data_IF_819195607969
#
_entry.id   IF_819195607969
#
_cell.length_a   1.000
_cell.length_b   1.000
_cell.length_c   1.000
_cell.angle_alpha   90.00
_cell.angle_beta   90.00
_cell.angle_gamma   90.00
#
_symmetry.space_group_name_H-M   'P 1'
#
loop_
_entity.id
_entity.type
_entity.pdbx_description
1 polymer ?
#
# COMPACT_ATOMS: atom_id res chain seq x y z
N UNK A 1 -23.94 -75.82 -12.79
CA UNK A 1 -24.94 -74.52 -13.45
C UNK A 1 -25.12 -73.44 -12.63
N UNK A 2 -25.61 -73.58 -11.29
CA UNK A 2 -25.96 -72.81 -10.59
C UNK A 2 -24.27 -71.89 -9.54
N UNK A 3 -23.26 -72.79 -9.87
CA UNK A 3 -21.84 -71.96 -9.42
C UNK A 3 -21.55 -70.98 -10.29
N UNK A 4 -21.36 -70.86 -11.31
CA UNK A 4 -21.11 -69.58 -12.64
C UNK A 4 -22.37 -68.64 -12.59
N UNK A 5 -23.97 -68.66 -12.10
CA UNK A 5 -24.30 -67.88 -11.84
C UNK A 5 -24.28 -66.72 -11.16
N UNK A 6 -23.73 -67.87 -9.92
CA UNK A 6 -23.32 -66.98 -8.93
C UNK A 6 -22.02 -66.31 -8.12
N UNK A 7 -21.02 -66.41 -9.50
CA UNK A 7 -19.85 -65.95 -9.49
C UNK A 7 -20.29 -64.66 -10.85
N UNK A 8 -21.07 -64.57 -11.56
CA UNK A 8 -21.57 -63.34 -12.54
C UNK A 8 -21.82 -62.66 -11.31
N UNK A 9 -22.95 -63.20 -10.75
CA UNK A 9 -23.85 -62.16 -9.97
C UNK A 9 -23.28 -61.47 -9.07
N UNK A 10 -22.08 -61.94 -8.11
CA UNK A 10 -21.24 -61.31 -7.19
C UNK A 10 -20.34 -60.17 -8.15
N UNK A 11 -19.55 -61.32 -9.15
CA UNK A 11 -18.65 -60.03 -9.99
C UNK A 11 -19.49 -58.62 -10.97
N UNK A 12 -20.90 -58.78 -10.90
CA UNK A 12 -21.40 -57.67 -11.41
C UNK A 12 -21.81 -56.57 -10.43
N UNK A 13 -22.30 -57.27 -9.18
CA UNK A 13 -21.94 -56.72 -8.12
C UNK A 13 -20.66 -55.59 -7.28
N UNK A 14 -19.98 -56.62 -7.40
CA UNK A 14 -18.77 -55.82 -7.11
C UNK A 14 -18.05 -54.84 -7.74
N UNK A 15 -18.56 -55.02 -9.48
CA UNK A 15 -18.24 -54.02 -10.17
C UNK A 15 -18.80 -52.98 -9.80
N UNK A 16 -20.43 -53.15 -9.67
CA UNK A 16 -21.14 -51.95 -9.44
C UNK A 16 -20.74 -50.83 -8.09
N UNK A 17 -20.44 -51.71 -7.35
CA UNK A 17 -20.32 -50.91 -5.51
C UNK A 17 -18.74 -50.35 -6.39
N UNK A 18 -17.64 -50.80 -7.26
CA UNK A 18 -16.53 -50.11 -7.58
C UNK A 18 -16.80 -49.59 -8.00
N UNK A 19 -17.55 -48.99 -9.34
CA UNK A 19 -17.96 -47.76 -10.36
C UNK A 19 -18.62 -46.96 -9.52
N UNK A 20 -19.57 -47.02 -8.13
CA UNK A 20 -20.12 -46.67 -7.24
C UNK A 20 -18.99 -45.32 -6.36
N UNK A 21 -18.29 -46.23 -5.85
CA UNK A 21 -17.05 -46.11 -5.11
C UNK A 21 -16.54 -44.88 -5.89
N UNK A 22 -15.73 -45.16 -6.93
CA UNK A 22 -14.90 -44.60 -7.83
C UNK A 22 -15.83 -43.29 -8.09
N UNK A 23 -17.19 -43.23 -8.58
CA UNK A 23 -17.80 -42.22 -9.20
C UNK A 23 -18.24 -40.97 -8.23
N UNK A 24 -18.31 -41.44 -6.78
CA UNK A 24 -18.40 -40.81 -5.52
C UNK A 24 -16.88 -40.18 -5.22
N UNK A 25 -15.74 -40.72 -5.14
CA UNK A 25 -14.48 -40.09 -5.27
C UNK A 25 -14.31 -39.35 -6.06
N UNK A 26 -14.80 -39.35 -7.32
CA UNK A 26 -14.29 -37.98 -8.46
C UNK A 26 -15.33 -36.72 -8.21
N UNK A 27 -16.42 -37.20 -7.91
CA UNK A 27 -17.54 -36.27 -7.28
C UNK A 27 -17.34 -35.20 -5.83
N UNK A 28 -16.49 -36.43 -5.33
CA UNK A 28 -16.01 -35.48 -3.58
C UNK A 28 -14.68 -34.96 -3.86
N UNK A 29 -13.71 -35.17 -4.84
CA UNK A 29 -12.69 -34.12 -5.62
C UNK A 29 -13.12 -33.18 -6.20
N UNK A 30 -14.01 -33.38 -6.65
CA UNK A 30 -14.55 -32.21 -7.67
C UNK A 30 -15.11 -30.76 -6.98
N UNK A 31 -15.80 -31.44 -5.94
CA UNK A 31 -16.29 -30.60 -5.05
C UNK A 31 -15.12 -30.06 -3.89
N UNK A 32 -13.84 -30.97 -3.44
CA UNK A 32 -13.37 -30.22 -2.43
C UNK A 32 -12.30 -28.92 -3.36
N UNK A 33 -12.06 -29.42 -4.53
CA UNK A 33 -11.22 -28.11 -5.55
C UNK A 33 -12.26 -27.06 -5.36
N UNK A 34 -13.76 -27.05 -5.49
CA UNK A 34 -14.48 -26.09 -5.52
C UNK A 34 -13.84 -24.97 -4.49
N UNK A 35 -14.19 -26.00 -3.56
CA UNK A 35 -13.98 -25.39 -2.15
C UNK A 35 -12.73 -24.66 -2.14
N UNK A 36 -11.20 -25.37 -2.84
CA UNK A 36 -10.28 -23.89 -2.85
C UNK A 36 -10.28 -23.23 -3.29
N UNK A 37 -10.86 -23.12 -4.56
CA UNK A 37 -11.16 -22.16 -5.74
C UNK A 37 -11.93 -21.16 -4.78
N UNK A 38 -13.00 -20.79 -4.21
CA UNK A 38 -13.93 -19.96 -3.50
C UNK A 38 -12.96 -19.51 -2.16
N UNK A 39 -12.21 -20.49 -1.82
CA UNK A 39 -11.40 -20.07 -0.49
C UNK A 39 -10.21 -18.98 -1.14
N UNK A 40 -9.42 -19.41 -2.10
CA UNK A 40 -9.03 -18.10 -3.00
C UNK A 40 -9.41 -16.81 -3.33
N UNK A 41 -10.93 -16.72 -3.55
CA UNK A 41 -11.44 -15.78 -3.89
C UNK A 41 -11.23 -15.30 -2.43
N UNK A 42 -11.70 -15.84 -1.57
CA UNK A 42 -12.24 -15.56 0.08
C UNK A 42 -10.69 -14.37 0.51
N UNK A 43 -9.81 -15.01 0.15
CA UNK A 43 -8.41 -14.81 0.64
C UNK A 43 -8.16 -13.85 0.14
N UNK A 44 -8.14 -13.71 -1.35
CA UNK A 44 -7.39 -12.49 -2.37
C UNK A 44 -8.08 -11.39 -1.39
N UNK A 45 -9.37 -11.21 -1.67
CA UNK A 45 -10.02 -10.32 -1.02
C UNK A 45 -9.79 -9.88 0.17
N UNK A 46 -9.56 -10.62 0.73
CA UNK A 46 -9.36 -10.48 2.66
C UNK A 46 -8.08 -10.17 2.39
N UNK A 47 -6.73 -10.33 1.76
CA UNK A 47 -5.59 -9.55 2.00
C UNK A 47 -5.32 -8.52 0.69
N UNK A 48 -6.14 -8.41 0.24
CA UNK A 48 -5.95 -7.04 -0.71
C UNK A 48 -6.70 -5.75 0.46
N UNK A 49 -7.82 -6.39 1.37
CA UNK A 49 -8.11 -5.22 2.22
C UNK A 49 -7.36 -4.77 3.23
N UNK A 50 -6.38 -5.94 3.55
CA UNK A 50 -5.55 -5.94 4.58
C UNK A 50 -4.19 -5.02 4.33
N UNK A 51 -3.91 -5.74 3.19
CA UNK A 51 -2.65 -4.73 2.95
C UNK A 51 -3.22 -3.40 2.23
N UNK A 52 -4.01 -3.19 2.21
CA UNK A 52 -4.87 -1.67 1.40
C UNK A 52 -4.59 -0.84 2.99
N UNK A 53 -5.60 -1.49 3.97
CA UNK A 53 -5.61 -0.94 5.09
C UNK A 53 -4.09 -0.48 6.02
N UNK A 54 -2.97 -1.80 5.83
CA UNK A 54 -1.76 -1.55 6.35
C UNK A 54 -1.18 -0.37 5.69
N UNK A 55 -0.96 -0.09 4.38
CA UNK A 55 -0.38 1.15 3.40
C UNK A 55 -0.93 2.17 4.17
N UNK A 56 -2.53 2.26 4.44
CA UNK A 56 -3.10 3.79 5.10
C UNK A 56 -2.50 3.93 6.15
N UNK A 57 -2.27 2.97 7.25
CA UNK A 57 -2.10 3.02 8.16
C UNK A 57 -0.05 3.65 8.57
N UNK A 58 0.34 2.90 7.24
CA UNK A 58 2.28 3.51 7.30
C UNK A 58 1.68 4.76 6.84
N UNK A 59 1.31 5.08 6.02
CA UNK A 59 0.84 6.80 5.21
C UNK A 59 0.68 8.05 6.61
N UNK A 60 -0.30 7.17 7.48
CA UNK A 60 -0.63 8.12 9.05
C UNK A 60 0.71 7.76 10.10
N UNK A 61 1.72 7.00 10.03
CA UNK A 61 2.61 6.77 10.82
C UNK A 61 3.50 8.06 10.05
N UNK A 62 4.07 7.88 8.65
CA UNK A 62 4.53 8.68 8.10
C UNK A 62 4.45 10.45 8.50
N UNK A 63 3.14 10.59 8.74
CA UNK A 63 2.44 12.34 8.84
C UNK A 63 2.68 12.36 9.97
N UNK A 64 2.04 11.53 10.57
CA UNK A 64 2.21 11.66 12.30
C UNK A 64 3.62 12.15 12.77
N UNK A 65 4.85 11.59 11.77
CA UNK A 65 6.14 11.91 12.52
C UNK A 65 6.64 13.03 11.71
N UNK A 66 6.18 13.42 10.38
CA UNK A 66 6.50 14.47 10.11
C UNK A 66 5.90 15.57 10.39
N UNK A 67 4.40 15.89 11.55
CA UNK A 67 4.03 16.41 12.47
C UNK A 67 5.00 16.61 13.82
N UNK A 68 4.89 15.52 14.92
CA UNK A 68 5.81 15.50 15.61
C UNK A 68 6.97 16.22 15.36
N UNK A 69 7.91 16.38 13.85
CA UNK A 69 9.39 16.83 13.79
C UNK A 69 8.83 18.24 13.57
N UNK A 70 7.43 18.80 12.66
CA UNK A 70 7.42 19.96 12.87
C UNK A 70 6.98 20.62 14.01
N UNK A 71 6.22 20.36 14.95
CA UNK A 71 6.21 20.95 16.42
C UNK A 71 6.93 20.93 16.60
N UNK A 72 8.01 20.14 17.03
CA UNK A 72 9.63 20.14 17.89
C UNK A 72 10.18 21.22 17.10
N UNK A 73 10.52 21.58 15.90
CA UNK A 73 11.22 23.05 15.47
C UNK A 73 10.43 24.26 15.67
N UNK A 74 8.99 24.07 15.98
CA UNK A 74 7.92 25.31 16.66
C UNK A 74 8.55 25.68 17.93
N UNK A 75 8.69 24.44 18.67
CA UNK A 75 9.39 24.70 20.38
C UNK A 75 10.88 25.30 20.41
N UNK A 76 11.75 24.61 19.81
CA UNK A 76 13.15 24.53 19.59
C UNK A 76 13.41 26.26 18.88
N UNK A 77 12.50 26.86 18.05
CA UNK A 77 12.76 28.14 17.84
C UNK A 77 11.56 29.37 17.94
N UNK A 78 11.62 29.47 18.68
CA UNK A 78 11.07 30.69 19.41
C UNK A 78 12.11 32.31 18.90
N UNK A 79 11.41 32.66 17.75
CA UNK A 79 11.44 34.06 17.46
C UNK A 79 11.57 35.08 18.26
N UNK A 80 12.30 35.37 19.04
CA UNK A 80 12.47 36.36 20.15
C UNK A 80 11.57 37.15 20.78
N UNK A 81 10.76 36.34 21.15
CA UNK A 81 9.36 36.40 21.85
C UNK A 81 8.79 35.08 22.50
N UNK A 82 8.27 35.15 23.66
CA UNK A 82 7.74 34.32 24.04
C UNK A 82 6.69 33.66 23.24
N UNK A 83 7.02 32.47 22.62
CA UNK A 83 5.80 31.92 21.62
C UNK A 83 4.54 31.47 22.18
N UNK A 84 3.54 32.41 22.37
CA UNK A 84 2.11 32.25 22.99
C UNK A 84 1.44 30.87 22.68
N UNK A 85 2.11 30.27 21.55
CA UNK A 85 1.40 29.02 21.33
C UNK A 85 2.32 28.10 21.84
N UNK A 86 3.55 28.00 22.29
CA UNK A 86 4.66 27.05 22.93
C UNK A 86 3.59 26.18 23.62
N UNK A 87 2.44 26.19 24.51
CA UNK A 87 1.64 25.23 24.78
C UNK A 87 0.61 24.57 24.23
N UNK A 88 0.81 24.92 23.38
CA UNK A 88 -0.21 24.39 22.65
C UNK A 88 0.71 23.18 21.70
N UNK A 89 1.83 23.36 21.32
CA UNK A 89 3.05 22.52 20.38
C UNK A 89 2.75 21.76 21.22
N UNK A 90 3.13 21.87 22.51
CA UNK A 90 3.90 20.96 23.34
C UNK A 90 2.25 20.18 23.22
N UNK A 91 1.52 20.75 23.64
CA UNK A 91 0.37 19.31 23.87
C UNK A 91 -0.17 18.56 22.63
N UNK A 92 0.21 19.48 21.53
CA UNK A 92 -0.04 18.42 20.08
C UNK A 92 0.67 17.24 19.56
N UNK A 93 2.07 18.17 20.09
CA UNK A 93 3.10 16.75 20.35
C UNK A 93 3.06 15.70 20.74
N UNK A 94 2.24 15.83 22.27
CA UNK A 94 2.08 14.55 23.20
C UNK A 94 0.82 14.12 22.58
N UNK A 95 -0.22 14.66 22.27
CA UNK A 95 -1.27 13.44 21.43
C UNK A 95 -0.58 13.04 20.07
N UNK A 96 0.12 13.66 19.49
CA UNK A 96 0.81 13.23 18.11
C UNK A 96 1.70 11.76 18.49
N UNK A 97 2.19 11.70 19.90
CA UNK A 97 2.86 10.51 20.10
C UNK A 97 2.21 9.13 20.85
N UNK A 98 1.23 9.47 21.30
CA UNK A 98 0.21 8.59 21.63
C UNK A 98 -0.79 8.18 20.34
N UNK A 99 -1.13 9.04 19.57
CA UNK A 99 -1.70 8.72 17.83
C UNK A 99 -0.45 7.77 16.95
N UNK A 100 0.52 7.92 17.12
CA UNK A 100 1.98 7.34 16.55
C UNK A 100 1.88 6.02 16.97
N UNK A 101 2.13 5.99 18.62
CA UNK A 101 1.65 4.66 18.91
C UNK A 101 1.11 3.92 19.02
N UNK A 102 -0.24 4.14 19.43
CA UNK A 102 -1.32 3.36 18.60
C UNK A 102 -1.29 2.99 17.12
N UNK A 103 -1.29 3.31 16.00
CA UNK A 103 -0.68 3.17 14.69
C UNK A 103 0.37 2.32 14.88
N UNK A 104 1.31 2.23 15.52
CA UNK A 104 2.17 1.17 15.14
C UNK A 104 1.69 -0.43 16.06
N UNK A 105 0.72 0.31 17.11
CA UNK A 105 0.19 -1.00 17.65
C UNK A 105 -0.99 -1.56 16.50
N UNK A 106 -1.56 -1.12 16.13
CA UNK A 106 -2.86 -1.24 15.14
C UNK A 106 -1.59 -2.05 13.56
N UNK A 107 -0.84 -1.34 13.27
CA UNK A 107 0.17 -1.82 12.00
C UNK A 107 0.68 -3.65 12.45
N UNK A 108 1.11 -3.30 13.72
CA UNK A 108 1.81 -4.75 14.06
C UNK A 108 0.25 -5.25 14.07
N UNK A 109 -0.39 -5.82 14.81
CA UNK A 109 -1.81 -6.42 14.35
C UNK A 109 -2.43 -6.93 12.95
N UNK A 110 -2.24 -5.72 12.02
CA UNK A 110 -2.66 -6.37 10.49
C UNK A 110 -1.71 -7.05 9.51
N UNK A 111 0.22 -6.74 10.34
CA UNK A 111 1.16 -7.86 10.32
C UNK A 111 0.81 -9.03 10.72
N UNK A 112 0.45 -9.06 11.95
CA UNK A 112 0.07 -10.76 12.22
C UNK A 112 -0.88 -11.47 11.64
N UNK A 113 -2.19 -10.46 11.60
CA UNK A 113 -3.30 -10.99 10.59
C UNK A 113 -3.22 -11.64 9.26
N UNK A 114 -2.02 -11.24 8.52
CA UNK A 114 -1.27 -11.36 7.13
C UNK A 114 -0.81 -12.23 7.08
N UNK A 115 -0.09 -12.36 8.02
CA UNK A 115 0.72 -13.62 8.33
C UNK A 115 0.06 -14.71 8.75
N UNK A 116 -1.23 -14.61 9.30
CA UNK A 116 -1.76 -15.67 9.51
C UNK A 116 -3.03 -16.27 8.57
N UNK A 117 -3.08 -15.40 8.11
CA UNK A 117 -4.08 -15.69 6.70
C UNK A 117 -3.24 -16.46 5.80
N UNK A 118 -2.16 -16.01 5.52
CA UNK A 118 -1.04 -16.90 4.87
C UNK A 118 -1.03 -18.45 5.27
N UNK A 119 -0.31 -18.43 6.38
CA UNK A 119 -0.37 -19.68 6.97
C UNK A 119 -1.52 -20.39 7.07
N UNK A 120 -2.78 -20.06 6.71
CA UNK A 120 -4.15 -20.26 6.44
C UNK A 120 -4.77 -21.11 5.27
N UNK A 121 -4.08 -20.10 4.31
CA UNK A 121 -4.09 -20.60 2.78
C UNK A 121 -2.94 -21.46 2.39
N UNK A 122 -1.97 -21.71 3.19
CA UNK A 122 -1.08 -22.67 2.53
C UNK A 122 -1.56 -24.25 2.07
N UNK A 123 -2.55 -24.89 2.64
CA UNK A 123 -3.04 -25.81 2.41
C UNK A 123 -3.74 -26.21 1.03
N UNK A 124 -4.58 -25.12 0.80
CA UNK A 124 -5.43 -24.25 -0.06
C UNK A 124 -4.57 -24.36 -1.33
N UNK A 125 -3.11 -23.46 -1.13
CA UNK A 125 -2.48 -23.13 -2.26
C UNK A 125 -1.96 -24.54 -2.59
N UNK A 126 -1.37 -25.32 -2.07
CA UNK A 126 -0.70 -26.84 -2.24
C UNK A 126 -1.88 -27.76 -3.11
N UNK A 127 -3.37 -27.60 -2.75
CA UNK A 127 -4.71 -28.23 -3.12
C UNK A 127 -4.27 -27.82 -4.75
N UNK A 128 -4.58 -26.59 -5.07
CA UNK A 128 -4.78 -26.30 -6.12
C UNK A 128 -3.83 -26.29 -7.19
N UNK A 129 -2.35 -26.67 -6.48
CA UNK A 129 -0.83 -26.75 -6.88
C UNK A 129 -1.07 -27.87 -7.60
N UNK A 130 -1.39 -29.39 -7.04
CA UNK A 130 -1.42 -30.28 -7.43
C UNK A 130 -2.37 -30.63 -8.27
N UNK A 131 -3.56 -29.77 -8.09
CA UNK A 131 -4.65 -29.90 -9.42
C UNK A 131 -4.40 -29.05 -10.57
N UNK A 132 -3.48 -28.82 -11.03
CA UNK A 132 -3.15 -27.81 -11.80
C UNK A 132 -3.92 -26.88 -11.90
N UNK A 133 -3.71 -25.57 -11.43
CA UNK A 133 -4.64 -24.76 -11.04
C UNK A 133 -3.08 -23.67 -10.90
N UNK A 134 -3.41 -22.61 -12.65
CA UNK A 134 -2.60 -21.64 -12.24
C UNK A 134 -3.07 -20.35 -11.73
N UNK A 135 -2.57 -19.84 -10.93
CA UNK A 135 -3.10 -18.27 -10.46
C UNK A 135 -1.96 -17.19 -10.03
N UNK A 136 -2.44 -16.34 -10.18
CA UNK A 136 -1.12 -15.13 -9.44
C UNK A 136 -1.56 -15.39 -7.73
N UNK A 137 -0.61 -15.30 -7.01
CA UNK A 137 -0.38 -15.62 -5.52
C UNK A 137 -1.06 -14.14 -5.07
N UNK A 138 -2.00 -13.84 -3.92
CA UNK A 138 -2.45 -12.63 -3.53
C UNK A 138 -1.66 -12.38 -2.74
N UNK A 139 -0.34 -12.03 -2.25
CA UNK A 139 0.32 -11.66 -1.94
C UNK A 139 0.97 -10.40 -2.98
N UNK A 140 1.53 -11.20 -3.98
CA UNK A 140 2.09 -10.32 -5.37
C UNK A 140 1.30 -9.65 -5.85
N UNK A 141 0.35 -9.75 -5.96
CA UNK A 141 -0.99 -8.67 -6.29
C UNK A 141 -1.06 -7.72 -5.18
N UNK A 142 -0.77 -7.64 -4.25
CA UNK A 142 -0.95 -6.31 -3.54
C UNK A 142 0.43 -5.93 -3.64
N UNK A 143 1.42 -6.49 -3.01
CA UNK A 143 2.73 -6.09 -4.21
C UNK A 143 2.70 -4.94 -5.03
N UNK A 144 2.26 -5.89 -6.28
CA UNK A 144 2.38 -4.88 -7.61
C UNK A 144 1.67 -3.53 -7.52
N UNK A 145 0.06 -3.78 -6.71
CA UNK A 145 -0.79 -2.91 -6.53
C UNK A 145 -0.04 -1.39 -5.90
N UNK A 146 0.91 -1.61 -4.83
CA UNK A 146 1.13 -0.95 -3.62
C UNK A 146 2.86 -0.25 -4.68
N UNK A 147 3.66 -1.05 -5.61
CA UNK A 147 4.52 -0.64 -6.46
C UNK A 147 4.06 0.37 -7.86
N UNK A 148 2.73 0.43 -7.90
CA UNK A 148 2.06 1.24 -8.95
C UNK A 148 1.64 2.30 -8.37
N UNK A 149 1.02 2.00 -6.99
CA UNK A 149 0.52 3.23 -6.36
C UNK A 149 1.52 4.25 -5.84
N UNK A 150 3.47 4.18 -5.89
CA UNK A 150 4.40 4.60 -5.32
C UNK A 150 4.82 5.22 -6.67
N UNK A 151 4.93 4.80 -7.95
CA UNK A 151 5.08 4.91 -9.36
C UNK A 151 4.37 6.25 -9.50
N UNK A 152 2.90 6.14 -9.10
CA UNK A 152 2.07 7.22 -9.52
C UNK A 152 2.34 8.70 -8.65
N UNK A 153 2.70 8.45 -7.49
CA UNK A 153 2.75 9.33 -6.52
C UNK A 153 4.48 9.95 -6.61
N UNK A 154 5.31 9.19 -7.12
CA UNK A 154 6.64 9.68 -7.70
C UNK A 154 6.71 10.49 -8.96
N UNK A 155 5.98 10.00 -10.26
CA UNK A 155 5.85 11.02 -11.15
C UNK A 155 4.98 12.06 -10.58
N UNK A 156 3.22 11.86 -10.41
CA UNK A 156 3.17 13.47 -9.88
C UNK A 156 3.96 14.02 -9.27
N UNK A 157 5.28 14.02 -7.85
CA UNK A 157 5.91 14.54 -7.37
C UNK A 157 6.88 14.93 -8.67
N UNK A 158 7.15 14.18 -9.40
CA UNK A 158 8.21 14.91 -10.18
C UNK A 158 7.31 16.00 -11.47
N UNK A 159 6.29 15.92 -11.54
CA UNK A 159 5.54 16.85 -12.73
C UNK A 159 5.68 18.25 -11.74
N UNK A 160 5.42 18.21 -10.18
CA UNK A 160 4.97 19.50 -9.43
C UNK A 160 6.27 20.28 -9.34
N UNK A 161 7.10 19.33 -9.44
CA UNK A 161 9.01 19.94 -9.49
C UNK A 161 9.45 20.36 -10.26
N UNK A 162 8.58 19.99 -11.67
CA UNK A 162 8.83 20.48 -12.63
C UNK A 162 8.01 22.13 -12.83
N UNK A 163 6.86 21.79 -12.93
CA UNK A 163 6.09 22.90 -12.37
C UNK A 163 6.66 24.28 -11.46
N UNK A 164 7.01 23.91 -10.15
CA UNK A 164 8.02 25.09 -9.83
C UNK A 164 9.54 25.65 -10.28
N UNK A 165 10.01 24.38 -10.82
CA UNK A 165 11.18 24.74 -11.78
C UNK A 165 10.95 25.95 -12.83
N UNK A 166 10.17 25.77 -13.50
CA UNK A 166 9.58 26.71 -14.29
C UNK A 166 8.89 28.10 -13.97
N UNK A 167 8.29 28.20 -12.40
CA UNK A 167 7.78 29.18 -11.53
C UNK A 167 9.33 30.16 -11.29
N UNK A 168 10.33 29.70 -10.59
CA UNK A 168 11.54 30.18 -10.73
C UNK A 168 12.18 30.65 -11.49
N UNK A 169 12.28 29.89 -12.93
CA UNK A 169 12.93 30.29 -13.50
C UNK A 169 12.22 31.62 -14.29
N UNK A 170 10.88 32.31 -14.21
CA UNK A 170 10.81 33.23 -14.41
C UNK A 170 10.56 33.84 -13.57
N UNK A 171 10.58 33.87 -12.17
CA UNK A 171 10.80 34.82 -11.27
C UNK A 171 11.88 35.49 -11.38
N UNK A 172 13.49 34.23 -11.54
CA UNK A 172 14.76 34.58 -11.50
C UNK A 172 14.84 36.19 -13.13
N UNK A 173 14.14 35.46 -14.04
CA UNK A 173 14.44 36.43 -15.63
C UNK A 173 13.65 37.90 -15.07
N UNK A 174 12.91 37.44 -14.68
CA UNK A 174 11.90 38.98 -13.87
C UNK A 174 13.25 40.02 -12.86
N UNK A 175 13.81 39.58 -11.95
CA UNK A 175 14.69 39.79 -11.10
C UNK A 175 15.88 40.26 -11.63
N UNK A 176 16.09 39.58 -12.75
CA UNK A 176 17.31 40.10 -13.93
C UNK A 176 16.75 41.62 -14.70
N UNK A 177 15.50 41.45 -15.20
CA UNK A 177 14.72 42.56 -15.90
C UNK A 177 15.10 43.40 -15.08
N UNK A 178 14.30 43.79 -13.82
CA UNK A 178 14.28 44.49 -12.57
C UNK A 178 15.70 45.23 -12.15
N UNK A 179 16.91 44.18 -11.74
CA UNK A 179 18.28 44.89 -11.78
C UNK A 179 19.08 45.50 -12.99
N UNK A 180 18.60 44.96 -14.27
CA UNK A 180 18.92 45.69 -14.89
C UNK A 180 18.18 47.22 -15.53
N UNK A 181 17.05 47.37 -15.60
CA UNK A 181 16.13 48.71 -15.15
C UNK A 181 16.50 49.23 -14.11
N UNK A 182 17.10 49.09 -12.96
CA UNK A 182 17.39 49.77 -11.99
C UNK A 182 19.31 50.42 -12.16
N UNK A 183 19.90 49.43 -12.80
CA UNK A 183 21.46 49.95 -13.28
C UNK A 183 21.03 51.03 -14.16
N UNK A 184 20.00 50.74 -15.14
CA UNK A 184 20.02 51.89 -15.87
C UNK A 184 19.83 53.28 -15.17
N UNK A 185 17.98 53.35 -14.36
CA UNK A 185 18.19 54.44 -13.81
C UNK A 185 19.02 54.74 -12.61
N UNK A 186 20.17 54.15 -12.19
CA UNK A 186 21.27 54.93 -11.43
C UNK A 186 22.26 55.60 -12.40
N UNK A 187 22.89 55.10 -14.01
CA UNK A 187 23.15 55.60 -14.74
C UNK A 187 22.75 56.55 -15.47
N UNK A 188 21.46 57.01 -15.87
CA UNK A 188 20.85 58.04 -16.06
C UNK A 188 20.93 58.94 -14.71
N UNK A 189 20.86 58.91 -13.58
CA UNK A 189 21.26 60.05 -11.91
C UNK A 189 22.22 60.38 -12.08
N UNK A 190 23.93 59.64 -12.64
CA UNK A 190 24.77 59.92 -12.12
C UNK A 190 25.53 60.71 -13.35
N UNK A 191 24.60 60.69 -14.83
CA UNK A 191 25.34 61.77 -15.63
C UNK A 191 24.62 63.10 -15.49
N UNK A 192 23.48 63.07 -14.67
CA UNK A 192 22.61 64.30 -14.34
C UNK A 192 23.36 65.28 -13.40
N UNK A 193 23.69 64.92 -12.65
CA UNK A 193 24.80 64.78 -11.76
C UNK A 193 26.05 65.90 -11.59
N UNK A 194 27.22 65.53 -12.94
CA UNK A 194 28.06 65.43 -13.31
C UNK A 194 27.88 66.47 -13.92
N UNK A 195 26.72 66.91 -14.66
CA UNK A 195 26.38 68.62 -15.37
C UNK A 195 26.21 69.44 -15.09
N UNK A 196 26.07 70.15 -13.52
CA UNK A 196 25.79 71.30 -12.63
C UNK A 196 26.96 71.75 -12.34
#
# INVERSE_FOLDING_TARGET
>A
RCSGMVEEFVAESCSAIKARHDKTGDELAELRLQVHQEYLEGFRRLYKNLGQLGYQKEKRLEENDRQIRKSHIQLEFPIEKVDPNAKKHSDLKKELYKLRAQVEEELEMLKDKMAQALEMFGPTEDALHQAGIEFVHPAEEVEDGNLNRRSKIVEYRAHLAKQEEVKIAAEREELKRTKVLQAQQYRGKTVQQITE
#
